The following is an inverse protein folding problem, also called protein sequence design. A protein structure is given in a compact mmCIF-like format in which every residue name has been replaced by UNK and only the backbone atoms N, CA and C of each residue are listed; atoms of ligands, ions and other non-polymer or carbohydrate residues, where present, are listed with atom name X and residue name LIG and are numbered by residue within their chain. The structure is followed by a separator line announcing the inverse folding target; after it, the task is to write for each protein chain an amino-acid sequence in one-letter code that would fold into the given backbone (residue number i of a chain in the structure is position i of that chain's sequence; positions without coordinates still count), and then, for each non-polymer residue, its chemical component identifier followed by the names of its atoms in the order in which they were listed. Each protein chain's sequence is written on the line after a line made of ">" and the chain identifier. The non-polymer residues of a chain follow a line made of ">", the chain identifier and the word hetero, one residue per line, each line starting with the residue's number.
data_IF_028911505871
#
_entry.id   IF_028911505871
#
_cell.length_a   1.000
_cell.length_b   1.000
_cell.length_c   1.000
_cell.angle_alpha   90.00
_cell.angle_beta   90.00
_cell.angle_gamma   90.00
#
_symmetry.space_group_name_H-M   'P 1'
#
loop_
_entity.id
_entity.type
_entity.pdbx_description
1 polymer ?
#
# COMPACT_ATOMS: atom_id res chain seq x y z
N UNK A 1 0.39 -16.94 -56.66
CA UNK A 1 -0.01 -17.36 -55.27
C UNK A 1 0.16 -16.43 -54.35
N UNK A 2 -0.42 -15.41 -53.71
CA UNK A 2 0.01 -14.07 -52.37
C UNK A 2 0.18 -15.23 -51.29
N UNK A 3 1.16 -15.50 -50.33
CA UNK A 3 1.40 -16.15 -49.08
C UNK A 3 1.18 -15.00 -48.16
N UNK A 4 0.37 -13.91 -48.34
CA UNK A 4 -0.71 -13.29 -47.34
C UNK A 4 -1.11 -13.65 -46.52
N UNK A 5 -2.49 -14.03 -46.79
CA UNK A 5 -3.30 -14.62 -45.99
C UNK A 5 -2.83 -15.70 -45.14
N UNK A 6 -2.10 -16.23 -45.21
CA UNK A 6 -1.76 -17.27 -44.34
C UNK A 6 -0.91 -17.13 -42.62
N UNK A 7 -0.08 -15.92 -43.60
CA UNK A 7 0.58 -15.40 -42.74
C UNK A 7 -0.10 -14.25 -41.87
N UNK A 8 -1.12 -14.25 -42.42
CA UNK A 8 -1.96 -12.71 -41.76
C UNK A 8 -2.78 -13.59 -40.46
N UNK A 9 -3.28 -14.64 -40.96
CA UNK A 9 -4.26 -15.55 -39.98
C UNK A 9 -3.35 -16.07 -38.89
N UNK A 10 -1.73 -16.46 -39.14
CA UNK A 10 -1.23 -17.37 -38.31
C UNK A 10 -0.53 -16.24 -37.31
N UNK A 11 -0.40 -14.77 -37.64
CA UNK A 11 -0.37 -13.69 -36.85
C UNK A 11 -1.35 -13.78 -35.96
N UNK A 12 -2.69 -13.23 -36.32
CA UNK A 12 -3.60 -13.01 -35.76
C UNK A 12 -3.84 -14.04 -33.85
N UNK A 13 -3.78 -15.36 -34.63
CA UNK A 13 -3.60 -16.58 -33.63
C UNK A 13 -2.77 -16.68 -32.45
N UNK A 14 -1.57 -15.87 -32.79
CA UNK A 14 0.22 -15.72 -32.08
C UNK A 14 -0.46 -14.70 -31.38
N UNK A 15 -1.04 -13.75 -31.58
CA UNK A 15 -1.35 -12.33 -30.64
C UNK A 15 -2.73 -12.79 -29.42
N UNK A 16 -3.31 -13.55 -29.86
CA UNK A 16 -4.82 -14.08 -29.07
C UNK A 16 -3.57 -15.12 -28.08
N UNK A 17 -2.77 -15.61 -28.48
CA UNK A 17 -2.10 -16.83 -27.24
C UNK A 17 -1.57 -15.75 -25.93
N UNK A 18 -1.07 -14.70 -26.44
CA UNK A 18 -0.40 -14.24 -25.59
C UNK A 18 -1.12 -13.16 -24.43
N UNK A 19 -2.61 -12.75 -24.83
CA UNK A 19 -3.56 -12.04 -24.02
C UNK A 19 -3.48 -12.94 -22.13
N UNK A 20 -3.51 -14.51 -22.69
CA UNK A 20 -3.89 -14.81 -21.43
C UNK A 20 -3.13 -15.40 -20.30
N UNK A 21 -1.67 -14.67 -20.43
CA UNK A 21 -0.68 -14.76 -19.39
C UNK A 21 -0.91 -13.59 -17.92
N UNK A 22 -2.07 -13.81 -17.31
CA UNK A 22 -1.94 -13.14 -15.94
C UNK A 22 -0.92 -13.77 -15.37
N UNK A 23 -0.21 -13.10 -14.56
CA UNK A 23 0.67 -13.61 -13.98
C UNK A 23 -0.41 -12.70 -12.78
N UNK A 24 -0.86 -13.63 -11.84
CA UNK A 24 -1.96 -13.70 -10.73
C UNK A 24 -0.47 -13.03 -9.53
N UNK A 25 0.01 -11.94 -9.26
CA UNK A 25 0.18 -11.46 -8.26
C UNK A 25 -1.17 -11.71 -7.22
N UNK A 26 -0.98 -12.76 -6.58
CA UNK A 26 -1.57 -13.02 -5.00
C UNK A 26 -1.17 -12.11 -4.52
N UNK A 27 -2.18 -10.96 -4.01
CA UNK A 27 -1.78 -10.13 -2.97
C UNK A 27 -1.65 -10.76 -1.87
N UNK A 28 -1.27 -11.26 -1.45
CA UNK A 28 -0.77 -12.04 0.39
C UNK A 28 -0.77 -10.78 0.90
N UNK A 29 -1.98 -10.61 1.57
CA UNK A 29 -2.28 -9.28 2.36
C UNK A 29 -1.50 -9.83 3.98
N UNK A 30 -0.11 -9.50 3.97
CA UNK A 30 0.63 -10.16 5.14
C UNK A 30 -0.30 -9.84 6.54
N UNK A 31 -1.03 -10.50 6.93
CA UNK A 31 -1.71 -10.11 8.48
C UNK A 31 -0.24 -10.52 8.97
N UNK A 32 0.41 -9.01 9.08
CA UNK A 32 1.65 -8.57 10.23
C UNK A 32 0.90 -9.42 11.83
N UNK A 33 1.92 -10.67 11.94
CA UNK A 33 1.82 -11.58 13.28
C UNK A 33 1.67 -10.19 14.19
N UNK A 34 0.63 -10.87 15.05
CA UNK A 34 0.55 -10.02 15.92
C UNK A 34 1.31 -9.82 17.32
N UNK A 35 2.12 -10.40 17.21
CA UNK A 35 3.65 -10.93 18.02
C UNK A 35 4.00 -9.58 18.70
N UNK A 36 5.12 -8.84 17.40
CA UNK A 36 6.08 -8.24 17.88
C UNK A 36 5.63 -6.76 16.98
N UNK A 37 4.57 -6.48 16.65
CA UNK A 37 4.60 -4.89 15.95
C UNK A 37 3.75 -4.14 16.58
N UNK A 38 4.62 -3.22 17.14
CA UNK A 38 3.92 -1.68 18.21
C UNK A 38 2.42 -1.25 16.91
N UNK A 39 1.60 -1.59 17.50
CA UNK A 39 0.05 -1.06 16.91
C UNK A 39 -0.42 0.25 16.92
N UNK A 40 0.09 0.95 18.63
CA UNK A 40 -0.18 1.72 19.09
C UNK A 40 1.33 3.13 19.36
N UNK A 41 0.92 4.16 19.22
CA UNK A 41 1.90 5.43 19.28
C UNK A 41 0.71 6.59 20.20
N UNK A 42 1.12 6.60 21.24
CA UNK A 42 0.17 7.48 21.95
C UNK A 42 -1.34 6.89 22.23
N UNK A 43 -2.35 7.68 21.60
CA UNK A 43 -3.75 7.73 21.29
C UNK A 43 -3.93 6.80 19.88
N UNK A 44 -2.84 6.70 18.90
CA UNK A 44 -3.11 6.58 17.99
C UNK A 44 -2.83 5.19 17.41
N UNK A 45 -4.37 4.29 16.76
CA UNK A 45 -3.66 3.06 16.69
C UNK A 45 -3.47 2.61 15.23
N UNK A 46 -2.93 1.76 15.21
CA UNK A 46 -1.51 1.79 14.19
C UNK A 46 -1.70 0.49 13.32
N UNK A 47 -3.16 0.56 12.04
CA UNK A 47 -3.64 -1.12 11.67
C UNK A 47 -2.41 -1.24 10.62
N UNK A 48 -2.10 -2.38 9.93
CA UNK A 48 -1.43 -3.07 8.81
C UNK A 48 -2.29 -2.44 7.30
N UNK A 49 -1.28 -1.71 6.79
CA UNK A 49 -0.23 -1.77 5.78
C UNK A 49 0.83 -0.74 6.88
N UNK A 50 0.44 -0.16 7.79
CA UNK A 50 1.72 0.79 8.52
C UNK A 50 1.73 0.04 9.70
N UNK A 51 2.85 0.57 10.24
CA UNK A 51 3.91 0.05 11.18
C UNK A 51 5.30 1.46 12.13
N UNK A 52 5.70 1.00 12.87
CA UNK A 52 6.99 1.59 13.67
C UNK A 52 7.80 0.61 13.33
N UNK A 53 8.31 0.08 13.28
CA UNK A 53 9.21 -1.33 13.45
C UNK A 53 9.50 -2.01 12.27
N UNK A 54 10.60 -2.09 11.50
CA UNK A 54 10.48 -2.68 10.30
C UNK A 54 10.08 -4.43 10.38
N UNK A 55 9.57 -3.83 9.29
CA UNK A 55 8.45 -5.79 8.72
C UNK A 55 7.01 -5.68 9.57
N UNK A 56 6.76 -4.59 10.35
CA UNK A 56 5.77 -4.49 10.89
C UNK A 56 4.74 -3.04 9.81
N UNK A 57 5.26 -2.72 8.31
CA UNK A 57 5.13 -1.14 7.62
C UNK A 57 4.94 -2.21 5.97
N UNK A 58 4.55 -2.10 5.13
CA UNK A 58 4.15 -2.70 3.76
C UNK A 58 5.24 -2.29 3.64
N UNK A 59 6.01 -1.10 3.23
CA UNK A 59 6.90 -0.35 2.82
C UNK A 59 7.58 1.11 3.02
N UNK A 60 8.43 1.59 2.92
CA UNK A 60 8.62 2.52 3.94
C UNK A 60 7.89 3.61 3.86
N UNK A 61 6.82 4.14 2.77
CA UNK A 61 5.64 5.14 2.73
C UNK A 61 4.37 5.06 3.95
N UNK A 62 4.74 3.75 4.35
CA UNK A 62 3.71 3.26 5.77
C UNK A 62 4.34 3.13 7.26
N UNK A 63 5.92 3.84 6.73
CA UNK A 63 6.53 4.19 7.96
C UNK A 63 5.87 4.36 9.04
N UNK A 64 5.75 4.19 10.26
CA UNK A 64 5.53 5.91 11.47
C UNK A 64 6.32 5.73 12.20
N UNK A 65 6.90 6.93 12.23
CA UNK A 65 7.80 7.70 13.49
C UNK A 65 6.59 8.03 14.26
N UNK A 66 6.91 7.04 15.45
CA UNK A 66 6.40 7.48 16.47
C UNK A 66 7.53 7.84 18.00
N UNK A 67 7.42 9.47 18.31
CA UNK A 67 7.59 10.08 19.37
C UNK A 67 7.21 10.07 20.68
N UNK A 68 7.88 8.90 21.59
CA UNK A 68 7.47 8.35 22.50
C UNK A 68 7.68 9.56 24.09
N UNK A 69 8.20 10.57 23.71
CA UNK A 69 8.12 11.98 24.72
C UNK A 69 6.66 12.66 24.58
N UNK A 70 6.35 12.76 23.33
CA UNK A 70 5.26 13.50 22.72
C UNK A 70 3.84 12.57 23.17
N UNK A 71 4.27 11.47 22.40
CA UNK A 71 3.14 10.70 22.17
C UNK A 71 2.73 10.70 20.42
N UNK A 72 3.40 11.24 19.88
CA UNK A 72 2.80 11.71 18.76
C UNK A 72 3.32 11.03 17.54
N UNK A 73 2.49 10.23 16.41
CA UNK A 73 2.75 9.69 15.64
C UNK A 73 3.24 10.55 13.94
N UNK A 74 3.57 10.27 13.43
CA UNK A 74 4.11 10.97 12.28
C UNK A 74 4.33 9.84 11.17
N UNK A 75 4.02 9.86 9.65
CA UNK A 75 4.36 9.59 8.30
C UNK A 75 5.74 9.85 8.12
N UNK A 76 6.59 9.07 7.91
CA UNK A 76 8.17 9.21 7.75
C UNK A 76 8.24 9.92 6.15
N UNK A 77 7.08 9.77 5.30
CA UNK A 77 7.24 10.23 3.92
C UNK A 77 6.85 11.43 3.63
N UNK A 78 6.11 11.54 4.74
CA UNK A 78 5.31 12.97 5.12
C UNK A 78 5.70 14.14 5.93
N UNK A 79 6.42 13.52 7.14
CA UNK A 79 6.78 14.18 8.18
C UNK A 79 5.41 15.17 9.00
N UNK A 80 4.43 14.85 9.00
CA UNK A 80 3.11 14.95 9.08
C UNK A 80 2.55 14.53 10.39
N UNK A 81 2.14 15.00 11.53
CA UNK A 81 1.67 14.53 12.48
C UNK A 81 0.05 13.88 12.29
N UNK A 82 0.38 12.65 12.74
CA UNK A 82 -0.97 11.27 12.27
C UNK A 82 -1.76 11.73 13.92
N UNK A 83 -3.20 11.91 13.59
CA UNK A 83 -4.53 12.00 14.75
C UNK A 83 -5.59 10.95 14.67
N UNK A 84 -5.53 10.37 13.36
CA UNK A 84 -6.54 9.26 13.16
C UNK A 84 -5.70 8.45 11.65
N UNK A 85 -5.70 6.81 11.74
CA UNK A 85 -5.91 6.30 10.17
C UNK A 85 -7.04 5.57 10.49
N UNK A 86 -7.77 5.79 9.20
CA UNK A 86 -8.82 4.73 8.83
C UNK A 86 -9.12 4.21 8.01
N UNK A 87 -8.77 2.55 7.30
CA UNK A 87 -8.89 1.56 6.43
C UNK A 87 -9.72 1.47 5.64
N UNK A 88 -11.00 1.35 6.69
CA UNK A 88 -12.10 0.98 5.90
C UNK A 88 -12.61 1.77 5.13
N UNK A 89 -12.14 3.34 5.25
CA UNK A 89 -12.71 4.81 4.97
C UNK A 89 -11.59 5.73 3.77
N UNK A 90 -10.50 4.64 3.73
CA UNK A 90 -8.95 4.82 3.20
C UNK A 90 -8.77 6.49 3.76
N UNK A 91 -8.83 7.08 4.87
CA UNK A 91 -8.39 7.97 5.40
C UNK A 91 -7.31 8.50 5.79
N UNK A 92 -6.71 9.41 5.86
CA UNK A 92 -5.29 9.76 7.13
C UNK A 92 -5.82 11.25 7.35
N UNK A 93 -5.85 11.20 9.09
CA UNK A 93 -6.40 12.70 9.62
C UNK A 93 -4.82 13.12 10.03
N UNK A 94 -4.61 13.94 9.75
CA UNK A 94 -3.52 15.09 10.39
C UNK A 94 -3.97 16.22 11.35
N UNK A 95 -2.94 16.72 12.21
CA UNK A 95 -2.82 17.78 12.89
C UNK A 95 -2.49 18.63 12.53
N UNK A 96 -1.77 19.10 11.76
CA UNK A 96 -0.81 20.36 11.09
C UNK A 96 -1.67 20.85 9.72
N UNK A 97 -2.08 19.95 9.09
CA UNK A 97 -2.69 21.01 7.95
C UNK A 97 -4.15 20.79 8.22
N UNK A 98 -4.74 22.38 7.93
CA UNK A 98 -5.70 22.49 7.80
C UNK A 98 -6.56 22.19 6.30
N UNK A 99 -7.05 20.94 6.22
CA UNK A 99 -7.78 20.51 5.02
C UNK A 99 -7.11 20.05 3.72
N UNK A 100 -6.22 19.31 3.80
CA UNK A 100 -6.15 18.13 2.87
C UNK A 100 -6.49 16.50 3.11
N UNK A 101 -7.57 16.26 2.75
CA UNK A 101 -7.81 14.80 2.81
C UNK A 101 -7.01 14.08 1.87
N UNK A 102 -5.93 13.07 2.39
CA UNK A 102 -5.19 12.22 1.49
C UNK A 102 -5.96 11.26 1.49
N UNK A 103 -7.12 11.37 0.48
CA UNK A 103 -7.41 9.84 0.37
C UNK A 103 -6.31 8.98 -0.68
N UNK A 104 -6.25 7.75 -0.29
CA UNK A 104 -5.54 6.46 -0.80
C UNK A 104 -6.47 5.57 -1.45
#
# INVERSE_FOLDING_TARGET
>A
MAPGFRFLLAFLIICSAIILRQPAAEATVATASSGDCQRKCGDVEIPYPFGVTRGCYLAEGFRVICDEATGSASLAVLGWEVDSINISNHSLRHKNFRGVTVSV
#
